data_IF_792984073523
#
_entry.id   IF_792984073523
#
_cell.length_a   1.000
_cell.length_b   1.000
_cell.length_c   1.000
_cell.angle_alpha   90.00
_cell.angle_beta   90.00
_cell.angle_gamma   90.00
#
_symmetry.space_group_name_H-M   'P 1'
#
loop_
_entity.id
_entity.type
_entity.pdbx_description
1 polymer ?
#
# COMPACT_ATOMS: atom_id res chain seq x y z
N UNK A 1 -64.18 12.45 -37.02
CA UNK A 1 -64.80 13.08 -37.77
C UNK A 1 -65.21 14.51 -36.68
N UNK A 2 -63.97 15.21 -36.37
CA UNK A 2 -63.91 16.73 -37.23
C UNK A 2 -62.22 16.77 -36.66
N UNK A 3 -61.56 17.32 -38.11
CA UNK A 3 -60.55 18.21 -37.92
C UNK A 3 -60.75 19.38 -37.35
N UNK A 4 -59.62 20.20 -37.19
CA UNK A 4 -58.77 21.56 -37.12
C UNK A 4 -59.49 22.78 -36.85
N UNK A 5 -59.62 23.20 -36.05
CA UNK A 5 -59.51 24.89 -36.31
C UNK A 5 -58.19 25.75 -35.19
N UNK A 6 -57.48 25.62 -35.53
CA UNK A 6 -56.60 26.63 -34.63
C UNK A 6 -55.73 27.51 -35.76
N UNK A 7 -56.12 28.65 -35.28
CA UNK A 7 -55.43 29.76 -36.53
C UNK A 7 -53.69 29.95 -36.32
N UNK A 8 -53.01 30.09 -37.46
CA UNK A 8 -51.91 29.97 -37.54
C UNK A 8 -51.45 31.12 -37.10
N UNK A 9 -50.60 30.99 -36.48
CA UNK A 9 -49.87 32.84 -35.45
C UNK A 9 -49.19 33.48 -36.85
N UNK A 10 -49.20 35.17 -36.76
CA UNK A 10 -48.86 36.03 -37.62
C UNK A 10 -47.24 35.91 -37.70
N UNK A 11 -46.97 36.42 -38.88
CA UNK A 11 -45.63 36.50 -39.54
C UNK A 11 -44.93 36.92 -38.21
N UNK A 12 -44.94 37.70 -37.39
CA UNK A 12 -44.29 39.02 -36.16
C UNK A 12 -44.23 37.82 -35.00
N UNK A 13 -44.79 37.00 -35.11
CA UNK A 13 -44.70 35.91 -33.72
C UNK A 13 -44.35 35.31 -34.26
N UNK A 14 -43.99 34.58 -35.47
CA UNK A 14 -43.20 33.32 -35.79
C UNK A 14 -41.66 34.25 -36.01
N UNK A 15 -41.56 35.00 -36.37
CA UNK A 15 -39.94 36.20 -36.14
C UNK A 15 -39.54 36.27 -34.87
N UNK A 16 -40.35 36.26 -33.90
CA UNK A 16 -40.43 37.00 -32.34
C UNK A 16 -39.97 35.00 -31.18
N UNK A 17 -40.94 34.38 -32.11
CA UNK A 17 -40.49 32.99 -31.71
C UNK A 17 -38.99 32.34 -32.18
N UNK A 18 -38.85 32.35 -33.24
CA UNK A 18 -37.28 32.22 -33.87
C UNK A 18 -36.39 32.76 -33.34
N UNK A 19 -36.39 34.24 -33.24
CA UNK A 19 -35.12 35.35 -32.51
C UNK A 19 -35.22 34.82 -30.94
N UNK A 20 -36.13 34.13 -30.39
CA UNK A 20 -36.27 33.50 -28.70
C UNK A 20 -35.06 32.22 -28.72
N UNK A 21 -35.56 31.43 -30.01
CA UNK A 21 -35.56 29.79 -29.87
C UNK A 21 -33.64 30.46 -30.55
N UNK A 22 -33.32 31.31 -31.40
CA UNK A 22 -31.87 31.48 -31.87
C UNK A 22 -31.41 32.13 -31.00
N UNK A 23 -31.66 32.75 -29.67
CA UNK A 23 -30.64 33.27 -29.17
C UNK A 23 -30.69 32.26 -27.58
N UNK A 24 -31.52 31.53 -27.57
CA UNK A 24 -31.75 30.22 -26.57
C UNK A 24 -30.42 29.08 -26.72
N UNK A 25 -30.23 28.92 -28.38
CA UNK A 25 -29.57 28.18 -28.89
C UNK A 25 -28.38 28.33 -29.13
N UNK A 26 -27.72 30.07 -29.41
CA UNK A 26 -26.67 30.41 -29.19
C UNK A 26 -25.84 30.52 -27.41
N UNK A 27 -27.13 30.59 -26.40
CA UNK A 27 -26.81 30.78 -25.00
C UNK A 27 -26.21 29.64 -25.05
N UNK A 28 -26.90 28.03 -24.81
CA UNK A 28 -26.89 26.87 -24.94
C UNK A 28 -25.66 26.66 -25.62
N UNK A 29 -24.79 27.06 -26.66
CA UNK A 29 -24.11 26.43 -27.70
C UNK A 29 -22.37 27.93 -26.66
N UNK A 30 -22.83 29.02 -26.27
CA UNK A 30 -21.64 29.64 -25.64
C UNK A 30 -22.01 28.73 -23.88
N UNK A 31 -22.66 28.65 -23.62
CA UNK A 31 -22.64 27.66 -21.88
C UNK A 31 -21.89 26.19 -22.51
N UNK A 32 -22.32 25.27 -23.63
CA UNK A 32 -21.29 24.16 -24.03
C UNK A 32 -19.65 24.61 -24.68
N UNK A 33 -19.73 25.38 -25.17
CA UNK A 33 -18.15 26.32 -25.68
C UNK A 33 -17.19 26.58 -23.66
N UNK A 34 -18.14 26.95 -22.87
CA UNK A 34 -17.77 27.70 -21.87
C UNK A 34 -17.19 26.10 -20.46
N UNK A 35 -17.97 25.02 -20.98
CA UNK A 35 -17.34 23.63 -20.49
C UNK A 35 -16.41 22.92 -21.17
N UNK A 36 -15.85 23.03 -22.38
CA UNK A 36 -14.58 22.74 -23.21
C UNK A 36 -13.60 22.94 -23.24
N UNK A 37 -13.27 24.16 -22.39
CA UNK A 37 -12.03 25.13 -22.12
C UNK A 37 -11.32 24.34 -21.71
N UNK A 38 -9.73 23.81 -22.04
CA UNK A 38 -8.81 23.29 -21.04
C UNK A 38 -8.51 23.81 -20.02
N UNK A 39 -8.73 23.76 -18.83
CA UNK A 39 -8.30 24.62 -17.84
C UNK A 39 -6.49 24.97 -17.74
N UNK A 40 -6.39 25.86 -17.88
CA UNK A 40 -4.93 26.27 -17.47
C UNK A 40 -4.51 25.42 -16.71
N UNK A 41 -3.58 24.69 -16.31
CA UNK A 41 -2.71 24.23 -15.18
C UNK A 41 -2.42 25.67 -13.67
N UNK A 42 -2.89 24.75 -12.96
CA UNK A 42 -2.81 26.17 -11.69
C UNK A 42 -4.22 26.83 -11.06
N UNK A 43 -4.98 26.75 -12.20
CA UNK A 43 -6.41 27.59 -11.56
C UNK A 43 -7.03 27.09 -10.48
N UNK A 44 -7.53 27.78 -9.48
CA UNK A 44 -7.68 27.17 -8.33
C UNK A 44 -9.20 26.51 -8.49
N UNK A 45 -9.94 27.11 -9.27
CA UNK A 45 -11.40 26.34 -9.58
C UNK A 45 -11.04 25.02 -9.92
N UNK A 46 -10.35 24.98 -11.36
CA UNK A 46 -10.46 23.87 -11.78
C UNK A 46 -9.33 22.41 -11.05
N UNK A 47 -8.59 22.92 -9.83
CA UNK A 47 -7.80 22.17 -8.77
C UNK A 47 -9.05 21.60 -8.34
N UNK A 48 -9.71 22.48 -7.83
CA UNK A 48 -10.36 21.85 -6.46
C UNK A 48 -11.98 21.20 -7.09
N UNK A 49 -12.33 20.98 -8.77
CA UNK A 49 -12.98 20.24 -9.19
C UNK A 49 -12.42 18.68 -9.43
N UNK A 50 -11.09 19.14 -9.88
CA UNK A 50 -10.57 17.81 -10.37
C UNK A 50 -10.42 17.04 -8.93
N UNK A 51 -9.56 17.52 -7.51
CA UNK A 51 -9.60 16.98 -6.49
C UNK A 51 -11.42 16.38 -6.03
N UNK A 52 -12.02 17.24 -6.09
CA UNK A 52 -13.51 16.43 -5.94
C UNK A 52 -13.84 15.12 -6.87
N UNK A 53 -13.69 15.50 -7.75
CA UNK A 53 -13.45 14.37 -8.50
C UNK A 53 -12.54 13.17 -8.39
N UNK A 54 -11.22 13.16 -7.79
CA UNK A 54 -10.75 11.96 -6.65
C UNK A 54 -11.21 11.97 -5.82
N UNK A 55 -11.64 12.36 -4.67
CA UNK A 55 -12.53 12.00 -3.58
C UNK A 55 -13.02 10.51 -3.45
N UNK A 56 -12.54 10.03 -2.38
CA UNK A 56 -13.05 8.81 -2.59
C UNK A 56 -14.91 8.52 -2.04
N UNK A 57 -15.70 8.04 -2.84
CA UNK A 57 -16.98 8.49 -1.95
C UNK A 57 -17.08 7.83 -0.89
N UNK A 58 -17.43 7.97 0.21
CA UNK A 58 -18.59 7.68 1.38
C UNK A 58 -18.73 5.89 0.64
N UNK A 59 -18.35 4.97 1.26
CA UNK A 59 -18.65 3.96 0.57
C UNK A 59 -20.32 3.25 1.51
N UNK A 60 -20.08 3.76 2.63
CA UNK A 60 -21.05 3.70 4.10
C UNK A 60 -21.17 4.85 4.17
N UNK A 61 -22.79 4.67 5.09
CA UNK A 61 -22.57 6.26 6.05
C UNK A 61 -21.91 6.07 7.71
N UNK A 62 -20.60 5.65 7.26
CA UNK A 62 -19.47 5.34 8.22
C UNK A 62 -18.50 7.22 8.20
N UNK A 63 -18.70 7.71 9.54
CA UNK A 63 -18.14 9.18 10.13
C UNK A 63 -17.36 8.72 9.94
N UNK A 64 -16.27 8.60 8.80
CA UNK A 64 -14.83 8.63 9.30
C UNK A 64 -14.13 9.24 9.51
N UNK A 65 -14.90 11.08 9.25
CA UNK A 65 -14.26 12.09 10.18
C UNK A 65 -14.30 12.02 11.70
N UNK A 66 -15.49 11.55 12.33
CA UNK A 66 -15.04 11.32 13.46
C UNK A 66 -14.05 9.86 13.97
N UNK A 67 -13.98 9.29 13.38
CA UNK A 67 -13.49 8.06 13.74
C UNK A 67 -11.89 8.45 13.62
N UNK A 68 -11.49 8.95 12.83
CA UNK A 68 -10.18 9.91 12.89
C UNK A 68 -9.94 10.62 13.84
N UNK A 69 -10.69 11.31 14.25
CA UNK A 69 -10.07 12.68 15.67
C UNK A 69 -10.89 11.50 17.07
N UNK A 70 -11.15 10.19 17.06
CA UNK A 70 -11.34 9.63 18.35
C UNK A 70 -12.62 9.78 18.47
N UNK A 71 -14.05 9.70 18.07
CA UNK A 71 -14.97 10.33 18.57
C UNK A 71 -15.39 8.86 18.84
N UNK A 72 -16.24 8.49 19.97
CA UNK A 72 -16.17 7.50 20.62
C UNK A 72 -17.72 6.91 19.53
N UNK A 73 -18.53 7.66 19.64
CA UNK A 73 -19.82 7.09 18.90
C UNK A 73 -19.95 6.87 17.58
N UNK A 74 -19.09 7.76 16.45
CA UNK A 74 -18.91 7.47 15.54
C UNK A 74 -17.94 6.22 15.33
N UNK A 75 -16.88 5.65 16.24
CA UNK A 75 -16.48 4.47 16.20
C UNK A 75 -17.28 3.52 16.55
N UNK A 76 -18.50 3.43 17.32
CA UNK A 76 -19.18 2.28 18.11
C UNK A 76 -20.28 2.51 16.54
N UNK A 77 -20.42 3.44 15.95
CA UNK A 77 -21.66 3.65 15.22
C UNK A 77 -20.94 2.75 13.85
N UNK A 78 -19.20 2.55 13.73
CA UNK A 78 -19.03 2.33 12.48
C UNK A 78 -18.55 0.56 12.84
N UNK A 79 -18.47 0.00 14.07
CA UNK A 79 -18.48 -1.16 14.75
C UNK A 79 -19.49 -2.06 14.22
N UNK A 80 -21.04 -1.29 14.63
CA UNK A 80 -22.10 -1.88 14.82
C UNK A 80 -22.60 -2.09 13.25
N UNK A 81 -22.24 -1.01 12.36
CA UNK A 81 -22.47 -1.02 10.79
C UNK A 81 -21.83 -1.77 10.44
N UNK A 82 -20.41 -2.86 10.77
CA UNK A 82 -19.72 -3.87 10.18
C UNK A 82 -20.36 -5.01 10.53
N UNK A 83 -20.70 -4.95 11.76
CA UNK A 83 -21.44 -6.63 11.87
C UNK A 83 -22.52 -6.99 11.56
N UNK A 84 -23.39 -5.44 11.19
CA UNK A 84 -24.56 -5.49 10.43
C UNK A 84 -24.58 -5.76 8.85
N UNK A 85 -23.47 -5.85 8.39
CA UNK A 85 -22.42 -5.98 7.12
C UNK A 85 -21.85 -7.27 6.51
N UNK A 86 -21.67 -7.46 8.07
CA UNK A 86 -20.10 -8.70 7.72
C UNK A 86 -21.34 -10.47 6.94
N UNK A 87 -22.55 -10.64 7.26
CA UNK A 87 -23.35 -11.38 6.18
C UNK A 87 -23.51 -11.05 4.96
N UNK A 88 -23.76 -9.80 4.89
CA UNK A 88 -23.84 -9.07 3.59
C UNK A 88 -22.57 -8.99 2.10
N UNK A 89 -22.11 -8.59 3.16
CA UNK A 89 -20.62 -7.66 2.53
C UNK A 89 -20.28 -9.41 1.15
N UNK A 90 -20.41 -8.97 -0.24
CA UNK A 90 -19.67 -9.44 -1.36
C UNK A 90 -18.08 -8.69 -1.81
N UNK A 91 -17.23 -9.46 -1.53
CA UNK A 91 -15.89 -8.59 -2.21
C UNK A 91 -15.97 -8.78 -3.49
N UNK A 92 -15.08 -7.68 -4.04
CA UNK A 92 -15.15 -7.67 -5.50
C UNK A 92 -13.93 -8.76 -5.93
N UNK A 93 -14.98 -9.69 -7.03
CA UNK A 93 -13.79 -11.01 -7.69
C UNK A 93 -13.29 -10.60 -8.55
N UNK A 94 -12.53 -11.38 -8.94
CA UNK A 94 -11.41 -11.47 -10.11
C UNK A 94 -11.80 -11.26 -11.60
N UNK A 95 -12.76 -12.06 -11.47
CA UNK A 95 -14.25 -11.87 -13.07
C UNK A 95 -14.03 -10.67 -13.27
N UNK A 96 -15.17 -9.66 -12.18
CA UNK A 96 -14.87 -7.99 -12.04
C UNK A 96 -14.25 -7.09 -12.43
N UNK A 97 -12.92 -7.55 -12.07
CA UNK A 97 -11.86 -6.50 -12.40
C UNK A 97 -11.22 -7.20 -13.60
N UNK A 98 -11.33 -8.36 -14.08
CA UNK A 98 -11.04 -8.37 -15.71
C UNK A 98 -11.91 -7.75 -16.22
N UNK A 99 -13.25 -7.89 -16.06
CA UNK A 99 -13.97 -6.82 -17.30
C UNK A 99 -13.76 -4.95 -16.75
N UNK A 100 -13.56 -4.98 -15.89
CA UNK A 100 -13.21 -3.33 -15.50
C UNK A 100 -12.01 -2.77 -16.24
N UNK A 101 -11.01 -3.77 -16.20
CA UNK A 101 -9.83 -3.40 -16.70
C UNK A 101 -9.59 -3.20 -18.20
N UNK A 102 -10.43 -3.73 -19.43
CA UNK A 102 -11.02 -3.87 -20.53
C UNK A 102 -10.54 -2.30 -20.87
N UNK A 103 -11.09 -1.44 -20.25
CA UNK A 103 -10.75 0.00 -20.53
C UNK A 103 -10.17 0.87 -19.13
N UNK A 104 -9.18 0.43 -19.39
CA UNK A 104 -7.73 1.14 -17.71
C UNK A 104 -8.47 2.66 -18.47
N UNK A 105 -8.87 3.17 -18.90
CA UNK A 105 -9.29 4.49 -18.55
C UNK A 105 -10.00 4.49 -17.83
N UNK A 106 -11.47 4.00 -18.11
CA UNK A 106 -12.57 4.05 -17.25
C UNK A 106 -12.22 3.52 -15.75
N UNK A 107 -11.23 2.55 -16.37
CA UNK A 107 -10.89 1.67 -14.67
C UNK A 107 -10.10 2.95 -13.66
N UNK A 108 -9.39 3.38 -14.37
CA UNK A 108 -8.40 4.17 -13.46
C UNK A 108 -9.46 5.75 -13.13
N UNK A 109 -10.25 6.11 -13.40
CA UNK A 109 -11.45 7.07 -13.60
C UNK A 109 -12.02 6.52 -12.36
N UNK A 110 -12.78 5.38 -12.45
CA UNK A 110 -13.73 4.62 -11.48
C UNK A 110 -13.30 4.34 -10.18
N UNK A 111 -11.93 3.81 -10.72
CA UNK A 111 -11.87 3.34 -8.96
C UNK A 111 -10.72 4.69 -8.68
N UNK A 112 -10.75 5.52 -8.50
CA UNK A 112 -10.06 6.96 -8.67
C UNK A 112 -8.53 7.34 -8.27
N UNK A 113 -8.07 6.60 -9.10
CA UNK A 113 -6.67 6.26 -9.11
C UNK A 113 -5.70 8.31 -9.38
N UNK A 114 -4.72 8.63 -8.62
CA UNK A 114 -4.23 9.77 -9.15
C UNK A 114 -3.37 9.59 -9.98
N UNK A 115 -3.34 10.08 -11.28
CA UNK A 115 -2.31 9.77 -11.92
C UNK A 115 -1.56 10.92 -12.72
N UNK A 116 -1.41 11.41 -11.77
CA UNK A 116 -0.01 13.26 -11.90
C UNK A 116 -0.01 13.33 -10.20
N UNK A 117 1.61 13.74 -10.45
CA UNK A 117 2.48 13.96 -9.45
C UNK A 117 2.02 15.17 -8.36
N UNK A 118 1.42 15.00 -7.27
CA UNK A 118 0.50 15.75 -6.56
C UNK A 118 1.55 17.22 -5.80
N UNK A 119 2.51 16.89 -5.73
CA UNK A 119 3.64 18.06 -5.50
C UNK A 119 5.19 17.77 -6.11
N UNK A 120 5.72 18.72 -6.68
CA UNK A 120 6.82 19.03 -6.96
C UNK A 120 8.02 17.71 -6.33
N UNK A 121 8.05 18.12 -4.90
CA UNK A 121 8.83 17.63 -3.61
C UNK A 121 8.58 15.86 -3.68
N UNK A 122 7.29 15.26 -3.86
CA UNK A 122 6.75 14.13 -4.44
C UNK A 122 7.52 13.23 -5.58
N UNK A 123 7.54 14.12 -6.87
CA UNK A 123 7.96 13.63 -8.30
C UNK A 123 9.10 13.93 -8.05
N UNK A 124 10.28 14.36 -7.46
CA UNK A 124 11.42 15.08 -7.36
C UNK A 124 12.13 13.28 -6.52
N UNK A 125 11.37 13.15 -5.60
CA UNK A 125 11.48 11.54 -4.63
C UNK A 125 11.29 10.55 -5.38
N UNK A 126 11.29 9.32 -6.19
CA UNK A 126 10.53 8.53 -6.68
C UNK A 126 10.68 7.36 -5.40
N UNK A 127 9.93 6.59 -5.27
CA UNK A 127 9.77 5.21 -4.26
C UNK A 127 9.54 4.42 -5.03
N UNK A 128 9.67 2.90 -4.62
CA UNK A 128 10.10 1.62 -5.45
C UNK A 128 9.26 1.02 -4.56
N UNK A 129 8.45 -0.17 -4.54
CA UNK A 129 7.52 -1.00 -3.97
C UNK A 129 7.80 -2.14 -4.25
N UNK A 130 7.83 -3.12 -3.42
CA UNK A 130 7.92 -4.68 -3.96
C UNK A 130 6.67 -5.31 -3.54
N UNK A 131 5.82 -6.13 -4.03
CA UNK A 131 4.48 -6.04 -3.74
C UNK A 131 4.39 -7.72 -3.17
N UNK A 132 4.32 -8.34 -1.85
CA UNK A 132 4.22 -9.79 -2.46
C UNK A 132 2.98 -10.17 -2.09
N UNK A 133 2.03 -10.38 -2.98
CA UNK A 133 0.33 -11.22 -2.74
C UNK A 133 -0.17 -12.29 -3.34
N UNK A 134 -0.83 -12.88 -2.50
CA UNK A 134 -1.21 -14.69 -3.12
C UNK A 134 -3.08 -14.69 -3.39
N UNK A 135 -3.66 -13.98 -2.34
CA UNK A 135 -5.29 -13.77 -2.91
C UNK A 135 -5.64 -12.34 -2.33
N UNK A 136 -7.05 -12.59 -2.13
CA UNK A 136 -8.05 -11.07 -1.96
C UNK A 136 -7.63 -9.62 -2.73
N UNK A 137 -8.15 -10.04 -4.13
CA UNK A 137 -7.62 -8.95 -5.75
C UNK A 137 -8.25 -7.32 -5.00
N UNK A 138 -9.15 -7.44 -4.36
CA UNK A 138 -9.84 -6.60 -4.00
C UNK A 138 -9.43 -5.45 -3.04
N UNK A 139 -8.40 -6.45 -2.08
CA UNK A 139 -7.14 -5.74 -0.76
C UNK A 139 -6.18 -5.36 -1.81
N UNK A 140 -5.69 -6.23 -2.51
CA UNK A 140 -4.27 -5.70 -3.59
C UNK A 140 -4.62 -4.39 -4.17
N UNK A 141 -5.87 -4.31 -5.12
CA UNK A 141 -6.26 -3.27 -5.96
C UNK A 141 -6.37 -1.81 -4.80
N UNK A 142 -7.08 -1.85 -3.74
CA UNK A 142 -7.35 -1.13 -2.42
C UNK A 142 -5.42 -0.51 -1.71
N UNK A 143 -5.14 -0.87 -1.40
CA UNK A 143 -3.62 -0.98 -1.34
C UNK A 143 -2.57 -0.49 -2.04
N UNK A 144 -3.05 -0.75 -3.89
CA UNK A 144 -2.09 -0.22 -5.13
C UNK A 144 -2.69 0.95 -4.92
N UNK A 145 -3.89 1.06 -5.10
CA UNK A 145 -4.76 2.07 -5.35
C UNK A 145 -3.79 3.57 -3.98
N UNK A 146 -4.10 3.36 -2.84
CA UNK A 146 -3.38 4.15 -1.57
C UNK A 146 -2.05 4.46 -1.87
N UNK A 147 -1.05 3.36 -2.48
CA UNK A 147 0.24 4.04 -2.26
C UNK A 147 0.57 4.72 -4.15
N UNK A 148 -0.17 4.62 -5.25
CA UNK A 148 0.22 4.69 -6.33
C UNK A 148 0.07 5.78 -6.64
N UNK A 149 1.51 6.16 -7.42
CA UNK A 149 1.63 7.85 -7.94
C UNK A 149 2.14 7.53 -9.28
N UNK A 150 2.20 8.20 -9.89
CA UNK A 150 3.42 7.96 -11.31
C UNK A 150 4.70 8.02 -11.50
N UNK A 151 5.01 8.78 -10.67
CA UNK A 151 6.44 9.19 -10.26
C UNK A 151 7.25 7.69 -9.56
N UNK A 152 6.53 6.95 -9.13
CA UNK A 152 6.84 5.91 -8.14
C UNK A 152 7.10 4.80 -9.13
N UNK A 153 7.85 3.70 -9.02
CA UNK A 153 7.51 1.89 -9.16
C UNK A 153 7.01 1.20 -8.31
N UNK A 154 6.23 -0.09 -9.20
CA UNK A 154 5.43 -0.90 -8.15
C UNK A 154 6.11 -2.26 -9.17
N UNK A 155 6.54 -3.13 -8.57
CA UNK A 155 6.77 -4.72 -8.66
C UNK A 155 6.03 -5.48 -7.71
N UNK A 156 5.30 -6.36 -8.37
CA UNK A 156 4.41 -7.15 -8.44
C UNK A 156 4.48 -8.86 -8.26
N UNK A 157 4.90 -9.45 -7.05
CA UNK A 157 5.05 -11.12 -7.40
C UNK A 157 4.29 -11.50 -6.70
N UNK A 158 3.59 -12.16 -7.58
CA UNK A 158 2.12 -12.87 -7.13
C UNK A 158 2.73 -14.25 -6.76
N UNK A 159 2.49 -15.24 -5.64
CA UNK A 159 2.62 -16.02 -5.33
C UNK A 159 2.05 -17.61 -6.62
N UNK A 160 3.19 -18.21 -7.76
CA UNK A 160 3.13 -18.94 -8.38
C UNK A 160 1.42 -19.88 -8.17
N UNK A 161 1.49 -20.41 -7.20
CA UNK A 161 0.13 -21.24 -6.26
C UNK A 161 -1.01 -20.75 -6.19
N UNK A 162 -1.17 -19.30 -6.78
CA UNK A 162 -2.30 -18.49 -6.53
C UNK A 162 -3.16 -18.89 -7.76
N UNK A 163 -4.47 -19.27 -7.66
CA UNK A 163 -5.41 -19.75 -8.65
C UNK A 163 -5.30 -18.59 -9.49
N UNK A 164 -5.66 -19.44 -10.69
CA UNK A 164 -5.31 -18.94 -12.00
C UNK A 164 -6.10 -17.56 -12.71
N UNK A 165 -7.65 -17.37 -12.01
CA UNK A 165 -8.46 -16.52 -12.23
C UNK A 165 -7.74 -14.99 -11.29
N UNK A 166 -7.19 -15.23 -9.83
CA UNK A 166 -6.28 -14.01 -9.47
C UNK A 166 -5.63 -13.25 -10.20
N UNK A 167 -4.58 -14.49 -10.53
CA UNK A 167 -3.28 -14.20 -11.16
C UNK A 167 -3.56 -13.42 -13.06
N UNK A 168 -4.47 -13.65 -13.18
CA UNK A 168 -5.05 -13.16 -14.69
C UNK A 168 -5.52 -11.39 -14.29
N UNK A 169 -6.60 -11.58 -13.04
CA UNK A 169 -6.92 -10.19 -12.60
C UNK A 169 -5.92 -9.10 -12.29
N UNK A 170 -4.93 -10.26 -11.56
CA UNK A 170 -3.45 -8.95 -10.98
C UNK A 170 -2.99 -8.63 -12.51
N UNK A 171 -2.55 -9.72 -13.53
CA UNK A 171 -2.02 -9.07 -14.74
C UNK A 171 -2.77 -7.89 -15.45
N UNK A 172 -4.38 -8.17 -15.67
CA UNK A 172 -5.09 -7.32 -15.89
C UNK A 172 -5.27 -5.97 -15.52
N UNK A 173 -4.84 -5.78 -13.94
CA UNK A 173 -5.48 -4.45 -13.05
C UNK A 173 -3.58 -3.65 -13.63
N UNK A 174 -2.13 -4.31 -13.57
CA UNK A 174 -1.12 -4.02 -13.39
C UNK A 174 -0.59 -3.69 -14.95
N UNK A 175 -1.70 -4.67 -15.97
CA UNK A 175 -1.27 -3.74 -17.44
C UNK A 175 -1.57 -2.41 -17.67
N UNK A 176 -2.92 -1.61 -16.63
CA UNK A 176 -3.10 -0.48 -16.58
C UNK A 176 -2.32 0.75 -16.46
N UNK A 177 -1.12 0.20 -15.60
CA UNK A 177 -0.39 1.60 -14.89
C UNK A 177 1.05 1.34 -15.41
N UNK A 178 1.57 2.18 -15.85
CA UNK A 178 3.27 1.69 -16.89
C UNK A 178 3.90 2.11 -16.09
N UNK A 179 4.04 2.00 -14.90
CA UNK A 179 4.94 1.85 -13.43
C UNK A 179 4.35 1.26 -12.59
N UNK A 180 3.86 0.26 -13.04
CA UNK A 180 3.29 -1.13 -12.24
C UNK A 180 3.83 -2.18 -13.47
N UNK A 181 4.59 -3.45 -12.61
CA UNK A 181 4.65 -4.27 -13.20
C UNK A 181 4.74 -5.72 -12.81
N UNK A 182 4.55 -7.17 -12.98
CA UNK A 182 4.82 -7.80 -12.72
C UNK A 182 5.99 -8.71 -12.44
N UNK A 183 6.56 -9.20 -11.59
CA UNK A 183 7.78 -9.78 -11.44
C UNK A 183 8.08 -10.85 -12.30
N UNK A 184 9.56 -10.43 -12.96
CA UNK A 184 9.87 -11.34 -14.05
C UNK A 184 9.92 -13.13 -13.80
N UNK A 185 10.34 -13.58 -12.29
CA UNK A 185 10.45 -14.54 -11.28
C UNK A 185 9.42 -14.28 -10.56
N UNK A 186 8.63 -15.95 -10.45
CA UNK A 186 7.31 -16.04 -9.45
C UNK A 186 7.58 -17.07 -8.50
N UNK A 187 8.11 -17.33 -7.70
CA UNK A 187 7.76 -18.04 -6.50
C UNK A 187 6.77 -18.92 -5.93
N UNK A 188 7.23 -20.05 -5.75
CA UNK A 188 5.86 -20.88 -4.68
C UNK A 188 6.26 -20.44 -3.21
N UNK A 189 5.56 -19.57 -2.85
CA UNK A 189 5.88 -19.30 -1.50
C UNK A 189 5.55 -20.10 -0.56
N UNK A 190 6.50 -21.10 0.45
CA UNK A 190 6.17 -21.80 1.35
C UNK A 190 6.58 -20.64 2.95
N UNK A 191 5.63 -21.09 3.75
CA UNK A 191 5.79 -20.03 4.94
C UNK A 191 7.18 -20.59 5.76
N UNK A 192 7.81 -19.27 6.08
CA UNK A 192 8.71 -19.34 7.38
C UNK A 192 10.20 -20.29 6.49
N UNK A 193 10.11 -20.35 5.03
CA UNK A 193 11.23 -20.57 4.16
C UNK A 193 12.16 -19.51 3.33
N UNK A 194 12.96 -19.77 2.77
CA UNK A 194 13.40 -19.01 1.98
C UNK A 194 12.64 -18.13 0.63
N UNK A 195 11.96 -18.58 -0.25
CA UNK A 195 10.74 -18.01 -1.35
C UNK A 195 10.05 -17.05 -0.58
N UNK A 196 9.76 -17.12 0.82
CA UNK A 196 9.03 -15.66 1.12
C UNK A 196 10.23 -14.61 1.10
N UNK A 197 11.52 -14.54 1.28
CA UNK A 197 12.51 -13.83 0.83
C UNK A 197 12.95 -13.57 -0.31
N UNK A 198 13.13 -14.60 -0.78
CA UNK A 198 13.37 -14.56 -2.89
C UNK A 198 12.14 -14.36 -3.34
N UNK A 199 11.10 -13.96 -3.14
CA UNK A 199 9.99 -13.51 -3.60
C UNK A 199 10.13 -11.47 -3.90
N UNK A 200 10.81 -11.03 -2.38
CA UNK A 200 10.94 -9.77 -2.35
C UNK A 200 12.10 -9.73 -3.27
N UNK A 201 13.44 -10.64 -3.42
CA UNK A 201 14.84 -10.38 -4.06
C UNK A 201 14.36 -10.26 -5.62
N UNK A 202 13.23 -11.10 -5.81
CA UNK A 202 13.01 -11.24 -7.60
C UNK A 202 12.60 -9.84 -7.77
N UNK A 203 11.36 -9.51 -7.48
CA UNK A 203 11.26 -8.13 -7.05
C UNK A 203 11.90 -6.37 -7.21
N UNK A 204 12.84 -7.29 -6.49
CA UNK A 204 14.20 -5.63 -6.00
C UNK A 204 14.94 -5.97 -7.11
N UNK A 205 15.38 -7.08 -8.14
CA UNK A 205 16.60 -7.47 -9.21
C UNK A 205 15.80 -6.87 -10.33
N UNK A 206 14.41 -6.45 -10.63
CA UNK A 206 13.66 -5.95 -11.65
C UNK A 206 13.48 -4.67 -11.73
N UNK A 207 13.43 -4.44 -10.17
CA UNK A 207 13.05 -2.79 -9.87
C UNK A 207 14.71 -2.20 -10.17
N UNK A 208 15.47 -2.34 -10.12
CA UNK A 208 17.37 -1.98 -10.34
C UNK A 208 17.00 -1.88 -12.08
N UNK A 209 16.29 -2.29 -12.61
CA UNK A 209 16.24 -2.57 -13.88
C UNK A 209 15.35 -1.02 -14.82
N UNK A 210 14.40 -0.46 -13.32
CA UNK A 210 13.51 0.54 -14.25
C UNK A 210 13.91 1.44 -14.62
N UNK A 211 13.81 2.30 -15.40
CA UNK A 211 14.10 3.69 -15.93
C UNK A 211 13.86 4.32 -14.90
N UNK A 212 13.09 4.25 -14.12
CA UNK A 212 12.97 5.31 -12.38
C UNK A 212 13.99 5.20 -11.63
N UNK A 213 14.31 6.41 -11.18
CA UNK A 213 15.41 6.49 -10.20
C UNK A 213 15.34 6.43 -9.15
N UNK A 214 14.58 6.06 -8.51
CA UNK A 214 13.95 5.17 -7.31
C UNK A 214 15.14 5.84 -6.11
N UNK A 215 14.80 6.52 -4.71
CA UNK A 215 15.89 6.69 -3.76
C UNK A 215 15.53 5.28 -2.96
N UNK A 216 14.44 4.30 -2.32
CA UNK A 216 14.07 3.92 -1.53
C UNK A 216 13.09 2.51 -2.13
N UNK A 217 13.05 1.56 -1.50
CA UNK A 217 12.52 0.22 -1.82
C UNK A 217 11.41 -0.30 -0.56
N UNK A 218 9.97 -0.28 -0.65
CA UNK A 218 9.59 -0.36 0.94
C UNK A 218 8.88 -1.85 0.06
N UNK A 219 9.07 -2.96 0.88
CA UNK A 219 8.20 -4.10 1.03
C UNK A 219 7.07 -4.41 1.21
N UNK A 220 5.99 -4.65 0.91
CA UNK A 220 5.00 -4.68 1.50
C UNK A 220 3.85 -6.54 0.52
N UNK A 221 2.98 -6.85 2.11
CA UNK A 221 2.07 -8.41 2.12
C UNK A 221 0.79 -7.55 1.70
N UNK A 222 -0.06 -8.29 0.84
CA UNK A 222 -1.15 -8.38 0.40
C UNK A 222 -2.42 -7.94 1.62
N UNK A 223 -1.61 -7.58 2.74
CA UNK A 223 -2.88 -7.38 3.73
C UNK A 223 -2.12 -6.17 4.68
N UNK A 224 -1.46 -5.60 4.02
CA UNK A 224 -1.00 -4.32 4.22
C UNK A 224 -1.75 -2.98 4.02
N UNK A 225 -1.58 -1.93 4.70
CA UNK A 225 -1.88 -0.49 4.74
C UNK A 225 -1.31 0.65 4.42
N UNK A 226 -1.05 1.21 3.84
CA UNK A 226 -0.51 2.79 4.65
C UNK A 226 -1.09 3.56 5.12
N UNK A 227 -0.23 4.28 6.36
CA UNK A 227 -1.02 4.61 7.55
C UNK A 227 -0.55 7.01 7.56
N UNK A 228 0.21 6.58 6.19
CA UNK A 228 1.00 8.32 5.66
C UNK A 228 0.39 8.24 4.04
N UNK A 229 0.52 9.50 3.88
CA UNK A 229 0.38 9.77 2.43
C UNK A 229 1.76 9.82 1.74
N UNK A 230 1.33 9.85 0.21
CA UNK A 230 2.87 9.12 -1.06
C UNK A 230 3.70 10.87 0.18
N UNK A 231 3.26 12.00 -0.15
CA UNK A 231 4.36 13.23 0.98
C UNK A 231 4.48 12.91 1.77
N UNK A 232 4.20 12.47 2.80
CA UNK A 232 4.77 12.38 4.35
C UNK A 232 5.83 11.23 4.40
N UNK A 233 5.45 9.78 3.63
CA UNK A 233 6.12 8.72 3.83
C UNK A 233 7.53 9.59 2.72
N UNK A 234 7.32 10.35 1.67
CA UNK A 234 8.81 11.21 1.23
C UNK A 234 9.53 11.85 1.89
N UNK A 235 8.90 12.54 3.12
CA UNK A 235 9.80 13.26 3.91
C UNK A 235 9.85 12.47 4.98
N UNK A 236 9.25 11.71 5.33
CA UNK A 236 10.12 10.30 6.67
C UNK A 236 11.22 10.00 5.82
N UNK A 237 11.28 9.69 4.84
CA UNK A 237 12.53 8.95 4.12
C UNK A 237 13.50 9.94 3.57
N UNK A 238 13.33 11.39 3.55
CA UNK A 238 14.16 12.56 3.13
C UNK A 238 14.97 11.98 4.46
N UNK A 239 14.23 12.45 6.12
CA UNK A 239 15.18 12.42 7.18
C UNK A 239 16.17 11.50 7.47
N UNK A 240 16.08 9.96 6.58
CA UNK A 240 16.77 8.76 6.83
C UNK A 240 18.12 8.93 6.44
N UNK A 241 17.86 10.38 5.60
CA UNK A 241 19.84 10.62 4.82
C UNK A 241 20.50 9.71 4.20
N UNK A 242 19.91 8.69 3.77
CA UNK A 242 20.58 7.76 3.56
C UNK A 242 20.65 6.47 3.94
N UNK A 243 20.20 6.16 5.21
CA UNK A 243 20.08 5.28 6.03
C UNK A 243 19.10 4.12 5.60
N UNK A 244 19.34 2.88 6.32
CA UNK A 244 18.02 2.28 6.01
C UNK A 244 17.14 1.91 7.24
N UNK A 245 15.88 1.84 7.37
CA UNK A 245 15.17 1.82 8.52
C UNK A 245 14.38 0.40 8.26
N UNK A 246 14.60 -0.66 9.67
CA UNK A 246 14.43 -1.78 9.77
C UNK A 246 14.21 -2.51 11.09
N UNK A 247 13.11 -3.40 11.76
CA UNK A 247 13.66 -3.77 12.96
C UNK A 247 14.69 -4.59 12.98
N UNK A 248 16.03 -4.32 14.01
CA UNK A 248 17.11 -5.48 14.10
C UNK A 248 17.82 -4.74 15.57
N UNK A 249 17.49 -6.31 16.25
CA UNK A 249 17.49 -6.46 17.70
C UNK A 249 18.50 -7.70 17.40
N UNK A 250 18.95 -7.84 19.10
CA UNK A 250 20.06 -8.71 19.23
C UNK A 250 19.27 -10.44 19.36
N UNK A 251 19.47 -11.10 18.75
CA UNK A 251 18.90 -12.43 18.92
C UNK A 251 18.55 -13.04 19.77
N UNK A 252 17.43 -13.09 20.59
CA UNK A 252 17.19 -14.03 21.94
C UNK A 252 17.93 -15.77 21.27
N UNK A 253 17.82 -16.48 22.45
CA UNK A 253 18.69 -17.87 22.05
C UNK A 253 17.24 -18.60 21.31
N UNK A 254 15.92 -18.31 21.72
CA UNK A 254 15.11 -19.01 20.91
C UNK A 254 15.17 -18.97 19.31
N UNK A 255 15.38 -17.46 18.93
CA UNK A 255 15.39 -17.06 17.64
C UNK A 255 16.91 -17.52 17.16
N UNK A 256 18.03 -17.53 17.69
CA UNK A 256 19.52 -18.69 17.51
C UNK A 256 19.02 -19.75 16.81
N UNK A 257 18.07 -20.78 17.17
CA UNK A 257 17.95 -22.04 16.83
C UNK A 257 17.32 -22.16 15.48
N UNK A 258 17.06 -20.99 14.37
CA UNK A 258 16.28 -20.89 13.51
C UNK A 258 17.50 -21.17 12.32
N UNK A 259 18.87 -20.43 12.16
CA UNK A 259 19.92 -20.88 11.73
C UNK A 259 20.99 -21.58 12.33
N UNK A 260 20.83 -22.03 13.43
CA UNK A 260 21.63 -22.82 13.75
C UNK A 260 21.96 -24.78 13.38
N UNK A 261 20.46 -24.78 12.37
CA UNK A 261 20.49 -26.06 11.54
C UNK A 261 20.07 -25.77 10.40
N UNK A 262 20.16 -26.64 10.03
CA UNK A 262 19.44 -27.15 8.39
C UNK A 262 18.11 -27.22 8.30
N UNK A 263 17.27 -26.29 7.42
CA UNK A 263 15.40 -26.68 7.59
C UNK A 263 15.44 -27.11 5.99
N UNK A 264 14.97 -27.99 5.75
CA UNK A 264 14.35 -29.17 4.44
C UNK A 264 12.79 -28.31 4.24
N UNK A 265 12.74 -28.03 3.09
CA UNK A 265 11.41 -27.78 2.34
C UNK A 265 10.31 -28.45 1.89
N UNK A 266 9.46 -28.95 2.17
CA UNK A 266 8.31 -30.19 1.71
C UNK A 266 7.03 -29.12 1.44
N UNK A 267 5.95 -29.69 1.98
CA UNK A 267 4.60 -29.21 2.07
C UNK A 267 4.72 -27.96 3.23
N UNK A 268 5.43 -28.25 4.02
CA UNK A 268 5.56 -27.46 5.10
C UNK A 268 7.39 -27.50 5.55
N UNK A 269 8.12 -26.34 5.95
CA UNK A 269 9.21 -26.31 6.55
C UNK A 269 9.91 -27.41 7.87
N UNK A 270 10.94 -28.14 7.58
CA UNK A 270 11.06 -28.73 9.27
C UNK A 270 12.39 -28.44 9.55
N UNK A 271 12.87 -28.60 10.83
CA UNK A 271 14.20 -28.79 11.26
C UNK A 271 14.77 -30.14 11.19
N UNK A 272 15.88 -30.23 10.39
CA UNK A 272 16.62 -31.62 10.37
C UNK A 272 17.60 -31.72 11.44
N UNK A 273 18.61 -32.91 12.08
CA UNK A 273 19.31 -32.80 13.12
C UNK A 273 20.96 -32.03 12.23
N UNK A 274 20.62 -32.19 11.43
CA UNK A 274 22.29 -31.61 10.12
C UNK A 274 22.42 -30.33 11.05
N UNK A 275 23.49 -29.54 12.07
CA UNK A 275 24.21 -28.47 12.61
C UNK A 275 24.81 -27.92 11.34
N UNK A 276 24.41 -26.47 11.24
CA UNK A 276 24.94 -25.63 10.05
C UNK A 276 26.75 -25.10 10.42
N UNK A 277 27.03 -24.98 10.07
CA UNK A 277 28.18 -23.93 9.91
C UNK A 277 27.94 -22.68 10.08
N UNK A 278 28.97 -21.81 11.00
CA UNK A 278 29.16 -20.02 11.04
C UNK A 278 28.17 -19.45 10.17
N UNK A 279 27.43 -18.38 10.05
CA UNK A 279 27.55 -17.65 8.89
C UNK A 279 29.09 -17.38 7.98
N UNK A 280 28.89 -16.84 6.93
CA UNK A 280 30.23 -16.88 6.04
C UNK A 280 30.18 -15.18 6.57
N UNK A 281 31.77 -15.34 6.24
CA UNK A 281 33.04 -13.85 6.82
C UNK A 281 32.81 -13.61 8.39
N UNK A 282 32.22 -13.91 9.08
CA UNK A 282 31.77 -13.52 10.47
C UNK A 282 30.41 -12.77 10.95
N UNK A 283 29.89 -12.85 10.05
CA UNK A 283 28.77 -11.43 10.07
C UNK A 283 27.70 -11.69 11.21
N UNK A 284 27.67 -10.23 11.81
CA UNK A 284 26.95 -10.41 13.10
C UNK A 284 25.43 -10.41 13.02
N UNK A 285 24.88 -11.69 13.61
CA UNK A 285 23.43 -12.09 13.15
C UNK A 285 22.58 -11.24 14.08
N UNK A 286 21.55 -10.68 13.25
CA UNK A 286 20.45 -9.99 14.32
C UNK A 286 18.98 -10.15 13.55
N UNK A 287 18.15 -10.06 14.28
CA UNK A 287 17.00 -10.44 14.39
C UNK A 287 15.79 -9.13 13.91
N UNK A 288 15.03 -9.31 13.50
CA UNK A 288 13.83 -8.48 12.82
C UNK A 288 12.60 -9.13 12.32
N UNK A 289 11.73 -8.28 11.66
CA UNK A 289 10.79 -8.64 10.92
C UNK A 289 11.03 -8.69 9.43
N UNK A 290 10.09 -9.16 8.59
CA UNK A 290 10.52 -9.33 6.99
C UNK A 290 9.99 -7.97 6.35
N UNK A 291 9.49 -6.79 6.89
CA UNK A 291 9.20 -5.83 6.36
C UNK A 291 10.51 -4.49 6.69
N UNK A 292 10.68 -3.92 5.33
CA UNK A 292 12.07 -3.32 5.31
C UNK A 292 11.78 -1.69 4.86
N UNK A 293 12.31 -0.67 5.31
CA UNK A 293 12.85 0.25 4.23
C UNK A 293 14.53 0.78 3.81
N UNK A 294 14.80 0.05 2.61
CA UNK A 294 16.08 -0.25 2.06
C UNK A 294 16.59 1.20 0.94
N UNK A 295 17.63 1.40 0.87
CA UNK A 295 17.97 2.40 -0.02
C UNK A 295 18.21 1.65 -1.30
N UNK A 296 18.31 2.18 -2.69
CA UNK A 296 18.53 1.58 -3.99
C UNK A 296 19.92 1.21 -3.96
N UNK A 297 21.29 1.62 -3.35
CA UNK A 297 22.40 0.90 -3.11
C UNK A 297 22.01 0.21 -2.43
N UNK A 298 21.62 -0.29 -1.37
CA UNK A 298 21.76 -1.23 -0.69
C UNK A 298 20.98 -2.37 -1.50
N UNK A 299 20.08 -2.52 -1.77
CA UNK A 299 19.58 -3.08 -2.92
C UNK A 299 20.73 -3.83 -4.25
N UNK A 300 21.12 -2.59 -4.43
CA UNK A 300 22.02 -3.42 -5.60
C UNK A 300 23.60 -4.30 -4.85
N UNK A 301 23.85 -3.02 -3.68
CA UNK A 301 24.94 -3.59 -3.19
C UNK A 301 24.62 -5.35 -3.00
N UNK A 302 23.32 -5.94 -2.41
CA UNK A 302 23.04 -7.40 -2.14
C UNK A 302 23.34 -7.94 -3.40
N UNK A 303 23.46 -8.02 -4.91
CA UNK A 303 23.80 -8.37 -5.76
C UNK A 303 24.47 -8.31 -6.81
N UNK A 304 25.52 -7.39 -5.75
CA UNK A 304 26.70 -7.21 -6.71
C UNK A 304 27.61 -7.44 -5.81
N UNK A 305 27.82 -7.70 -4.39
CA UNK A 305 28.63 -8.15 -3.49
C UNK A 305 28.81 -9.61 -2.92
N UNK A 306 30.00 -10.23 -3.14
CA UNK A 306 29.91 -11.42 -3.16
C UNK A 306 30.32 -11.79 -1.67
N UNK A 307 30.00 -11.62 -1.01
CA UNK A 307 30.25 -11.54 0.70
C UNK A 307 28.39 -11.91 1.43
N UNK A 308 28.06 -10.67 0.93
CA UNK A 308 26.72 -10.29 0.67
C UNK A 308 25.55 -11.39 -0.38
N UNK A 309 26.10 -11.80 -0.87
CA UNK A 309 25.65 -13.30 -1.93
C UNK A 309 25.57 -14.74 -1.27
N UNK A 310 27.06 -14.78 -0.81
CA UNK A 310 27.51 -15.87 0.34
C UNK A 310 26.67 -16.25 1.55
N UNK A 311 26.22 -14.91 2.17
CA UNK A 311 25.62 -14.96 2.91
C UNK A 311 24.19 -15.61 3.00
N UNK A 312 23.66 -15.30 1.51
CA UNK A 312 22.27 -15.55 1.06
C UNK A 312 21.77 -16.77 0.58
N UNK A 313 22.90 -17.53 0.35
CA UNK A 313 22.80 -18.69 -0.41
C UNK A 313 23.15 -19.44 1.22
N UNK A 314 23.90 -19.05 2.29
CA UNK A 314 24.10 -19.70 3.67
C UNK A 314 22.81 -19.36 3.80
N UNK A 315 21.78 -18.69 3.76
CA UNK A 315 20.53 -18.31 4.34
C UNK A 315 19.25 -19.31 3.89
N UNK A 316 20.06 -19.54 2.69
CA UNK A 316 18.16 -20.96 2.10
C UNK A 316 17.76 -21.72 2.65
N UNK A 317 18.47 -22.50 3.43
CA UNK A 317 17.97 -23.46 4.17
C UNK A 317 17.92 -23.38 6.23
N UNK A 318 17.77 -21.97 6.56
CA UNK A 318 16.97 -21.41 7.75
C UNK A 318 15.95 -20.97 7.69
N UNK A 319 15.40 -21.15 8.79
CA UNK A 319 13.97 -21.06 8.73
C UNK A 319 13.93 -19.34 9.82
N UNK A 320 12.77 -19.44 8.28
CA UNK A 320 12.34 -17.68 8.66
C UNK A 320 12.97 -16.68 8.03
N UNK A 321 14.43 -16.71 7.45
CA UNK A 321 15.05 -15.96 6.68
C UNK A 321 14.57 -14.66 6.28
N UNK A 322 13.03 -14.18 6.17
CA UNK A 322 13.27 -12.83 6.13
C UNK A 322 13.16 -12.11 7.45
N UNK A 323 13.08 -12.72 8.32
CA UNK A 323 13.44 -12.47 10.00
C UNK A 323 14.79 -12.12 10.54
N UNK A 324 15.59 -12.77 9.65
CA UNK A 324 17.05 -12.31 9.80
C UNK A 324 18.06 -11.90 9.03
N UNK A 325 17.65 -11.95 8.13
CA UNK A 325 18.87 -11.71 6.64
C UNK A 325 18.56 -10.56 6.76
N UNK A 326 17.04 -9.81 6.76
CA UNK A 326 17.75 -8.01 6.58
C UNK A 326 18.29 -7.69 7.91
N UNK A 327 17.48 -7.36 8.62
CA UNK A 327 17.89 -7.52 10.04
C UNK A 327 20.16 -7.37 10.20
N UNK A 328 20.62 -8.78 10.17
CA UNK A 328 22.05 -8.97 9.60
C UNK A 328 22.82 -8.13 8.48
N UNK A 329 21.81 -7.67 7.12
CA UNK A 329 22.79 -7.29 6.38
C UNK A 329 22.77 -6.08 6.55
N UNK A 330 21.64 -5.22 7.61
CA UNK A 330 21.57 -3.92 7.59
C UNK A 330 22.63 -3.75 8.97
N UNK A 331 23.55 -4.22 9.43
CA UNK A 331 24.47 -4.15 10.50
C UNK A 331 26.01 -4.82 10.20
N UNK A 332 25.92 -5.49 8.99
CA UNK A 332 27.06 -5.45 8.37
C UNK A 332 28.60 -4.23 7.91
N UNK A 333 29.34 -4.24 8.23
CA UNK A 333 30.15 -3.01 8.21
C UNK A 333 30.85 -2.76 6.57
N UNK A 334 30.05 -1.69 5.76
CA UNK A 334 30.32 -0.80 4.64
C UNK A 334 29.21 -1.44 3.93
N UNK A 335 28.19 -2.48 3.76
CA UNK A 335 26.75 -2.25 3.13
C UNK A 335 26.50 -0.85 3.26
N UNK A 336 25.71 -0.23 2.10
CA UNK A 336 25.33 0.55 2.47
C UNK A 336 23.91 1.22 3.29
N UNK A 337 23.81 2.37 3.64
CA UNK A 337 22.71 2.98 4.63
C UNK A 337 22.60 2.39 5.77
N UNK A 338 23.83 1.06 6.03
CA UNK A 338 23.63 0.04 7.40
C UNK A 338 23.73 0.68 8.76
N UNK A 339 23.48 0.27 9.73
CA UNK A 339 23.59 0.86 11.18
C UNK A 339 24.82 0.17 11.66
N UNK A 340 25.65 0.59 12.41
CA UNK A 340 26.50 0.26 13.30
C UNK A 340 26.44 -1.22 14.47
N UNK A 341 26.88 -2.30 14.40
CA UNK A 341 26.21 -3.61 14.69
C UNK A 341 26.30 -3.64 16.30
N UNK A 342 26.89 -2.29 16.84
CA UNK A 342 27.00 -2.09 18.66
C UNK A 342 25.05 -2.05 18.69
N UNK A 343 24.72 -2.55 20.07
CA UNK A 343 23.86 -2.77 20.76
C UNK A 343 22.81 -1.11 20.78
N UNK A 344 23.34 -0.13 21.02
CA UNK A 344 23.16 0.62 21.08
C UNK A 344 21.83 1.14 19.57
N UNK A 345 22.30 0.81 18.57
CA UNK A 345 21.97 1.18 17.19
C UNK A 345 20.48 0.44 16.84
N UNK A 346 20.21 -0.75 18.03
CA UNK A 346 19.53 -1.53 18.20
C UNK A 346 18.08 -0.84 17.69
N UNK A 347 17.22 -0.97 16.64
CA UNK A 347 15.90 -0.65 16.42
C UNK A 347 14.85 -1.81 16.99
N UNK A 348 13.55 -1.66 17.43
CA UNK A 348 12.58 -2.46 18.09
C UNK A 348 11.71 -2.45 16.67
N UNK A 349 10.85 -3.13 16.89
CA UNK A 349 9.47 -2.85 15.67
C UNK A 349 8.34 -1.53 15.98
N UNK A 350 8.90 -1.08 17.03
CA UNK A 350 7.96 0.09 17.40
C UNK A 350 8.58 1.40 17.27
N UNK A 351 10.16 1.37 16.96
CA UNK A 351 11.44 2.12 16.40
C UNK A 351 11.54 2.51 15.54
N UNK A 352 11.23 1.39 14.33
CA UNK A 352 11.36 1.30 13.22
C UNK A 352 10.44 2.12 12.21
N UNK A 353 10.56 2.30 10.81
CA UNK A 353 9.51 3.31 10.09
C UNK A 353 8.94 1.64 9.53
N UNK A 354 9.46 1.13 9.01
CA UNK A 354 8.51 0.27 7.90
C UNK A 354 7.16 -0.09 8.28
N UNK A 355 6.95 -0.69 9.75
CA UNK A 355 5.34 -1.40 9.92
C UNK A 355 4.88 -1.40 11.66
N UNK A 356 4.04 -1.10 11.53
CA UNK A 356 3.35 -0.87 12.79
C UNK A 356 2.71 -2.03 12.74
N UNK A 357 2.96 -3.25 13.75
CA UNK A 357 2.23 -4.49 13.52
C UNK A 357 1.72 -4.32 15.71
N UNK A 358 0.56 -5.08 15.70
CA UNK A 358 0.45 -5.58 17.23
C UNK A 358 0.04 -6.87 17.12
N UNK A 359 0.90 -7.35 18.32
CA UNK A 359 1.03 -8.43 18.77
C UNK A 359 -0.11 -8.71 20.23
N UNK A 360 -0.93 -10.12 20.02
CA UNK A 360 -1.92 -9.96 20.89
C UNK A 360 -1.20 -10.48 22.72
N UNK A 361 0.01 -10.89 22.32
CA UNK A 361 0.52 -10.85 24.12
C UNK A 361 1.46 -9.95 24.47
N UNK A 362 1.37 -8.86 23.70
CA UNK A 362 1.83 -7.34 24.14
C UNK A 362 0.93 -6.24 24.35
N UNK A 363 -0.45 -6.78 23.98
CA UNK A 363 -1.38 -5.69 23.94
C UNK A 363 -2.38 -5.11 25.79
N UNK A 364 -2.03 -4.24 25.90
CA UNK A 364 -2.81 -3.94 27.21
C UNK A 364 -2.36 -2.21 27.33
N UNK A 365 -2.86 -2.07 29.02
CA UNK A 365 -2.73 -0.78 29.11
C UNK A 365 -1.78 -0.14 29.15
N UNK A 366 -1.64 1.35 28.22
CA UNK A 366 -0.70 1.92 27.59
C UNK A 366 0.04 2.69 28.58
N UNK A 367 -0.90 3.07 29.62
CA UNK A 367 -0.65 3.84 31.04
C UNK A 367 0.27 3.19 31.94
N UNK A 368 0.52 1.66 31.98
CA UNK A 368 1.01 0.41 32.82
C UNK A 368 1.96 -0.08 31.85
N UNK A 369 2.33 0.61 31.11
CA UNK A 369 3.74 0.28 29.70
C UNK A 369 3.53 -1.03 29.06
N UNK A 370 2.23 -1.34 28.38
CA UNK A 370 2.19 -1.81 27.46
C UNK A 370 2.35 -1.02 25.86
N UNK A 371 3.31 -1.22 25.09
CA UNK A 371 3.65 -0.70 23.67
C UNK A 371 2.05 -0.20 22.97
N UNK A 372 1.38 -0.68 23.14
CA UNK A 372 0.00 -0.26 22.51
C UNK A 372 -1.45 -0.74 23.14
N UNK A 373 -2.63 -0.56 22.49
CA UNK A 373 -3.66 -0.66 23.67
C UNK A 373 -4.35 -1.70 23.13
N UNK A 374 -5.41 -2.42 23.33
CA UNK A 374 -6.00 -3.87 22.82
C UNK A 374 -6.19 -3.34 21.24
N UNK A 375 -6.21 -4.72 20.45
CA UNK A 375 -6.79 -4.89 18.94
C UNK A 375 -8.32 -5.02 19.22
N UNK A 376 -8.81 -3.89 18.77
CA UNK A 376 -10.51 -3.59 18.32
C UNK A 376 -11.20 -4.68 17.16
N UNK A 377 -10.19 -5.37 16.91
CA UNK A 377 -10.59 -6.15 15.29
C UNK A 377 -10.93 -7.97 16.00
N UNK A 378 -9.71 -8.52 15.28
CA UNK A 378 -9.76 -9.71 15.65
C UNK A 378 -8.04 -10.15 15.53
N UNK A 379 -7.78 -11.69 16.37
CA UNK A 379 -6.48 -12.06 16.16
C UNK A 379 -6.38 -12.90 15.19
N UNK A 380 -5.26 -13.40 14.50
CA UNK A 380 -5.10 -14.38 13.58
C UNK A 380 -3.26 -15.00 13.73
N UNK A 381 -3.09 -15.69 14.43
CA UNK A 381 -1.70 -16.36 14.78
C UNK A 381 -1.22 -15.08 15.63
N UNK A 382 -1.79 -14.76 17.02
CA UNK A 382 -1.46 -13.66 17.53
C UNK A 382 -1.07 -12.29 16.89
N UNK A 383 -1.30 -11.83 15.50
CA UNK A 383 -1.07 -10.58 15.02
C UNK A 383 -2.28 -10.00 14.96
N UNK A 384 -2.71 -8.66 15.64
CA UNK A 384 -4.28 -8.12 15.40
C UNK A 384 -4.16 -8.03 13.84
N UNK A 385 -5.19 -8.14 13.44
CA UNK A 385 -5.72 -7.87 12.32
C UNK A 385 -7.02 -6.42 12.94
N UNK A 386 -6.82 -5.57 12.06
CA UNK A 386 -7.24 -4.23 12.98
C UNK A 386 -8.70 -3.87 12.72
N UNK A 387 -8.99 -3.50 13.47
CA UNK A 387 -10.93 -3.01 13.87
C UNK A 387 -11.04 -1.04 13.41
N UNK A 388 -11.74 -0.69 13.44
CA UNK A 388 -12.22 0.51 13.22
C UNK A 388 -11.49 1.62 14.45
N UNK A 389 -12.03 0.95 15.48
CA UNK A 389 -11.25 1.49 17.02
C UNK A 389 -9.67 1.67 16.58
N UNK A 390 -9.14 0.77 15.93
CA UNK A 390 -7.43 1.14 16.08
C UNK A 390 -7.07 2.44 15.26
N UNK A 391 -8.21 2.96 14.55
CA UNK A 391 -7.76 3.97 13.43
C UNK A 391 -6.91 5.26 14.36
N UNK A 392 -7.33 6.20 15.40
CA UNK A 392 -7.40 7.19 16.21
C UNK A 392 -6.10 6.96 16.74
N UNK A 393 -5.61 5.50 17.30
CA UNK A 393 -4.19 5.61 17.87
C UNK A 393 -3.30 5.32 16.28
N UNK A 394 -3.86 4.15 15.79
CA UNK A 394 -2.83 3.74 14.65
C UNK A 394 -2.45 5.34 14.01
N UNK A 395 -2.92 6.58 13.18
CA UNK A 395 -2.89 7.67 12.82
C UNK A 395 -1.81 8.24 13.79
N UNK A 396 -1.68 8.60 14.99
CA UNK A 396 -0.48 8.94 15.68
C UNK A 396 0.50 8.27 15.65
N UNK A 397 0.74 6.83 15.33
CA UNK A 397 1.93 6.22 15.27
C UNK A 397 3.15 6.59 13.78
N UNK A 398 4.53 6.79 13.66
CA UNK A 398 5.39 7.60 12.84
C UNK A 398 5.39 6.25 11.31
N UNK A 399 5.26 5.01 11.99
CA UNK A 399 5.68 4.13 10.86
C UNK A 399 4.52 4.18 9.19
N UNK A 400 5.26 4.26 8.77
CA UNK A 400 5.03 4.68 7.37
C UNK A 400 3.42 3.40 6.58
N UNK A 401 3.22 2.01 6.79
CA UNK A 401 2.24 1.32 6.67
C UNK A 401 1.91 0.49 8.22
N UNK A 402 0.85 0.08 7.83
CA UNK A 402 0.57 -0.92 9.25
C UNK A 402 0.30 -2.20 8.65
N UNK A 403 0.13 -2.98 9.61
CA UNK A 403 -0.09 -4.47 9.33
C UNK A 403 -1.22 -5.68 10.66
N UNK A 404 -2.20 -6.09 10.22
CA UNK A 404 -3.01 -6.72 9.30
C UNK A 404 -4.14 -5.81 9.20
N UNK A 405 -5.03 -5.93 7.93
CA UNK A 405 -5.67 -5.61 7.39
C UNK A 405 -6.84 -6.73 6.76
N UNK A 406 -7.92 -7.38 7.11
CA UNK A 406 -8.73 -7.74 6.40
C UNK A 406 -10.18 -7.15 5.99
N UNK A 407 -10.44 -6.74 4.79
CA UNK A 407 -12.31 -6.25 4.83
C UNK A 407 -13.23 -7.23 5.40
N UNK A 408 -13.05 -8.36 5.02
CA UNK A 408 -14.01 -9.63 5.95
C UNK A 408 -13.90 -9.12 7.37
N UNK A 409 -12.99 -9.10 8.12
CA UNK A 409 -13.16 -8.31 9.67
C UNK A 409 -13.13 -7.58 9.73
N UNK A 410 -12.98 -6.39 9.33
CA UNK A 410 -13.51 -4.78 9.80
C UNK A 410 -13.24 -4.04 8.20
N UNK A 411 -13.87 -3.89 7.57
CA UNK A 411 -13.87 -2.96 6.29
C UNK A 411 -13.93 -1.43 6.45
N UNK A 412 -14.38 -0.85 7.64
CA UNK A 412 -14.55 0.42 7.69
C UNK A 412 -13.31 1.03 8.64
N UNK A 413 -12.40 -0.10 8.49
CA UNK A 413 -11.07 0.51 9.23
C UNK A 413 -10.05 0.71 8.09
N UNK A 414 -10.27 0.10 6.77
CA UNK A 414 -9.55 0.47 5.50
C UNK A 414 -10.87 1.50 4.71
N UNK A 415 -12.11 1.78 4.60
CA UNK A 415 -12.53 2.67 4.01
C UNK A 415 -12.16 3.83 5.04
N UNK A 416 -12.06 3.91 6.13
CA UNK A 416 -11.71 5.70 6.95
C UNK A 416 -10.49 5.99 7.02
N UNK A 417 -9.36 5.10 6.62
CA UNK A 417 -8.23 4.98 6.15
C UNK A 417 -7.45 5.80 4.39
N UNK A 418 -8.19 4.98 3.59
CA UNK A 418 -8.46 5.77 2.50
C UNK A 418 -8.85 7.09 2.35
N UNK A 419 -10.74 7.25 2.94
CA UNK A 419 -10.81 8.43 3.29
C UNK A 419 -9.61 9.92 3.50
N UNK A 420 -9.36 9.34 4.88
CA UNK A 420 -8.64 10.26 5.35
C UNK A 420 -6.97 10.47 4.70
N UNK A 421 -6.47 9.49 3.99
CA UNK A 421 -5.56 9.66 3.57
C UNK A 421 -5.67 10.56 2.01
N UNK A 422 -6.67 10.19 1.14
CA UNK A 422 -6.81 10.48 0.21
C UNK A 422 -7.19 12.12 0.15
N UNK A 423 -8.29 12.19 1.49
CA UNK A 423 -8.26 14.06 2.17
C UNK A 423 -7.05 14.47 2.38
N UNK A 424 -5.92 13.88 2.99
CA UNK A 424 -5.22 14.68 3.55
C UNK A 424 -4.20 14.80 2.29
N UNK A 425 -3.58 14.12 1.62
CA UNK A 425 -3.25 14.04 0.14
C UNK A 425 -3.82 15.18 -0.75
N UNK A 426 -5.08 15.44 -1.08
CA UNK A 426 -5.66 16.43 -1.64
C UNK A 426 -5.48 17.71 -1.12
N UNK A 427 -5.63 18.15 -0.16
CA UNK A 427 -5.95 19.16 0.30
C UNK A 427 -5.11 19.41 1.66
N UNK A 428 -4.48 18.78 1.98
CA UNK A 428 -3.02 19.22 3.11
C UNK A 428 -2.23 20.38 3.15
N UNK A 429 -1.67 20.38 1.99
CA UNK A 429 -0.90 21.34 1.68
C UNK A 429 -1.74 22.73 1.58
N UNK A 430 -2.64 22.64 1.40
CA UNK A 430 -3.37 24.38 1.28
C UNK A 430 -3.56 25.04 2.42
N UNK A 431 -3.36 24.52 3.48
CA UNK A 431 -3.06 25.72 4.80
C UNK A 431 -0.97 25.81 5.18
N UNK A 432 -0.78 26.90 4.32
CA UNK A 432 0.21 27.29 4.47
C UNK A 432 0.31 28.26 5.70
#
# INVERSE_FOLDING_TARGET
MRLCDRSLPSAAARRRCAALLGSLLLAAALALRGATRPCPAGHPRCRQRLYRALELPPGRRINCSGVVRGDERAIKEAQLSNLEVASRRASLTPGQYLNMTKDCSAFKESRRFIEFPLSQEEEEFPIAYSMVIHNKIEMFERLLRSLYAPQNVYCVHMDNKSPAAFQEAVRAIVACFPNVFVASHLENVVYASWSRLQADLNCMQDLLQSPIPWHYVLNTCGTDFPIKTNAEIVRALKVLQGRNSMESEKPSALKQQRWQYHHEVQQVIFRTATKKLPPPHNYPMFTGNAYVVITRAFVQHIFEDPAAQQFLEWAKDTYSPDEHVWATLNRVPGVPGAMPPNDKFQLSDMNALPRLVKWEYLEGDTSKGAPYPPCTGQHQRAVCIYGVGDVPWMLQQHHLLANKFDPLVDDAVIQCLEEHLRHRALYAETVK
#
